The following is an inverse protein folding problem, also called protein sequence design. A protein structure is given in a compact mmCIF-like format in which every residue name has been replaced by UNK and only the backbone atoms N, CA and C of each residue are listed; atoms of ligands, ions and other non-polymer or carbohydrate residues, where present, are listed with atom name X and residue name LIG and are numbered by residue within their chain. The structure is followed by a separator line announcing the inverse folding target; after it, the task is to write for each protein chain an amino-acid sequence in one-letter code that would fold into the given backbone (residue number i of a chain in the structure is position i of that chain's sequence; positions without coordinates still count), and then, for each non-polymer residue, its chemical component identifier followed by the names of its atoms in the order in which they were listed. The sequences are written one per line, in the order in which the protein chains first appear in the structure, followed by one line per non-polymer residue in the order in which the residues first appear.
data_IF_810001257822
#
_entry.id   IF_810001257822
#
_cell.length_a   1.000
_cell.length_b   1.000
_cell.length_c   1.000
_cell.angle_alpha   90.00
_cell.angle_beta   90.00
_cell.angle_gamma   90.00
#
_symmetry.space_group_name_H-M   'P 1'
#
loop_
_entity.id
_entity.type
_entity.pdbx_description
1 polymer ?
#
# COMPACT_ATOMS: atom_id res chain seq x y z
N UNK A 1 14.95 -10.04 13.57
CA UNK A 1 14.80 -8.49 13.60
C UNK A 1 13.53 -8.29 13.98
N UNK A 2 13.40 -7.27 14.29
CA UNK A 2 11.60 -6.63 14.41
C UNK A 2 10.77 -6.72 13.56
N UNK A 3 9.91 -7.07 13.62
CA UNK A 3 9.05 -7.09 12.75
C UNK A 3 7.85 -5.87 11.93
N UNK A 4 7.48 -5.47 11.37
CA UNK A 4 7.13 -4.23 11.05
C UNK A 4 5.61 -4.33 9.78
N UNK A 5 5.03 -3.36 9.64
CA UNK A 5 4.14 -3.18 8.36
C UNK A 5 4.50 -2.23 7.79
N UNK A 6 4.84 -2.27 6.80
CA UNK A 6 5.14 -0.65 5.69
C UNK A 6 3.50 -0.81 4.39
N UNK A 7 3.10 -0.14 4.22
CA UNK A 7 1.69 0.02 3.62
C UNK A 7 1.29 1.65 3.12
N UNK A 8 1.02 1.73 1.56
CA UNK A 8 0.41 2.97 1.70
C UNK A 8 -0.46 3.12 0.16
N UNK A 9 -0.46 4.31 -0.44
CA UNK A 9 -1.58 4.40 -1.43
C UNK A 9 -0.58 5.04 -2.40
N UNK A 10 -1.00 5.02 -4.06
CA UNK A 10 -1.20 5.96 -5.06
C UNK A 10 -2.14 6.92 -4.98
N UNK A 11 -1.16 8.43 -5.19
CA UNK A 11 -2.10 9.58 -5.53
C UNK A 11 -1.90 10.00 -6.68
N UNK A 12 -2.95 10.44 -7.23
CA UNK A 12 -3.32 11.02 -8.34
C UNK A 12 -3.18 12.51 -8.04
N UNK A 13 -2.67 13.28 -8.07
CA UNK A 13 -2.29 14.78 -8.13
C UNK A 13 -3.56 15.49 -8.93
N UNK A 14 -3.77 15.66 -10.08
CA UNK A 14 -4.95 16.47 -11.00
C UNK A 14 -5.90 15.90 -10.65
N UNK A 15 -6.65 14.51 -10.51
CA UNK A 15 -7.70 14.41 -10.03
C UNK A 15 -8.04 14.41 -8.58
N UNK A 16 -7.05 14.78 -7.68
CA UNK A 16 -7.11 14.38 -6.17
C UNK A 16 -7.93 12.97 -5.66
N UNK A 17 -7.35 12.19 -6.18
CA UNK A 17 -7.83 10.89 -5.57
C UNK A 17 -6.86 9.80 -5.38
N UNK A 18 -6.76 9.03 -4.28
CA UNK A 18 -5.98 7.60 -4.18
C UNK A 18 -6.54 6.78 -4.76
N UNK A 19 -5.54 5.56 -4.97
CA UNK A 19 -5.62 4.49 -4.94
C UNK A 19 -5.89 3.52 -4.16
N UNK A 20 -7.00 2.47 -3.87
CA UNK A 20 -6.83 1.93 -2.66
C UNK A 20 -7.17 0.48 -2.66
N UNK A 21 -7.02 -0.12 -2.10
CA UNK A 21 -6.99 -1.79 -2.10
C UNK A 21 -8.21 -2.04 -1.63
N UNK A 22 -9.07 -3.38 -2.40
CA UNK A 22 -10.38 -3.66 -1.75
C UNK A 22 -10.48 -4.97 -1.55
N UNK A 23 -9.62 -5.65 -0.13
CA UNK A 23 -9.07 -6.45 1.04
C UNK A 23 -10.13 -7.87 0.04
N UNK A 24 -9.64 -9.03 0.24
CA UNK A 24 -10.52 -10.25 -0.38
C UNK A 24 -11.69 -10.60 1.45
N UNK A 25 -12.70 -11.33 1.07
CA UNK A 25 -13.85 -11.75 2.13
C UNK A 25 -13.19 -12.75 2.57
N UNK A 26 -11.95 -13.13 2.89
CA UNK A 26 -11.14 -14.52 3.31
C UNK A 26 -10.21 -14.08 4.15
N UNK A 27 -10.03 -12.80 4.58
CA UNK A 27 -8.76 -11.86 4.68
C UNK A 27 -8.94 -12.01 6.78
N UNK A 28 -7.67 -12.15 7.28
CA UNK A 28 -8.30 -12.16 8.87
C UNK A 28 -8.55 -10.78 9.28
N UNK A 29 -8.21 -9.92 8.73
CA UNK A 29 -8.26 -8.31 8.87
C UNK A 29 -8.81 -7.62 8.08
N UNK A 30 -10.06 -7.32 8.49
CA UNK A 30 -10.96 -6.14 7.44
C UNK A 30 -11.66 -6.66 6.64
N UNK A 31 -12.22 -7.61 5.99
CA UNK A 31 -12.20 -8.38 4.92
C UNK A 31 -13.35 -7.66 4.26
N UNK A 32 -13.40 -7.48 3.04
CA UNK A 32 -14.38 -6.92 2.13
C UNK A 32 -13.96 -5.34 2.21
N UNK A 33 -13.19 -4.51 3.05
CA UNK A 33 -12.65 -3.33 3.14
C UNK A 33 -12.14 -2.41 2.62
N UNK A 34 -11.81 -1.37 1.81
CA UNK A 34 -11.10 -0.47 1.09
C UNK A 34 -9.81 -0.38 2.06
N UNK A 35 -8.63 -0.40 1.81
CA UNK A 35 -7.33 -0.55 2.79
C UNK A 35 -5.68 0.00 2.02
N UNK A 36 -5.03 0.77 2.43
CA UNK A 36 -3.45 0.39 2.02
C UNK A 36 -3.32 -0.78 1.09
N UNK A 37 -2.64 -0.72 0.34
CA UNK A 37 -1.72 -1.39 -0.39
C UNK A 37 -0.56 -1.73 0.74
N UNK A 38 -0.12 -2.89 0.90
CA UNK A 38 1.25 -3.35 1.97
C UNK A 38 0.83 -4.39 2.28
N UNK A 39 1.83 -4.97 3.41
CA UNK A 39 2.29 -5.77 4.00
C UNK A 39 3.25 -5.91 4.88
N UNK A 40 3.64 -7.18 5.60
CA UNK A 40 4.61 -7.46 6.61
C UNK A 40 5.48 -7.52 6.08
N UNK A 41 7.23 -6.85 6.69
CA UNK A 41 8.08 -7.12 5.89
C UNK A 41 8.76 -8.37 5.85
N UNK A 42 9.69 -8.76 5.21
CA UNK A 42 10.75 -9.98 4.46
C UNK A 42 11.89 -9.77 4.89
N UNK A 43 12.55 -10.77 5.49
CA UNK A 43 14.09 -10.90 5.42
C UNK A 43 14.50 -9.44 5.92
N UNK A 44 15.68 -8.61 5.45
CA UNK A 44 16.07 -7.34 6.34
C UNK A 44 15.88 -6.15 5.25
N UNK A 45 14.81 -6.29 4.54
CA UNK A 45 13.86 -4.93 4.35
C UNK A 45 13.92 -3.40 4.33
N UNK A 46 13.92 -2.69 4.31
CA UNK A 46 13.66 -1.20 4.62
C UNK A 46 12.15 -1.29 4.73
N UNK A 47 11.80 -0.32 5.32
CA UNK A 47 10.46 0.24 5.32
C UNK A 47 9.89 0.40 4.01
N UNK A 48 10.92 0.84 3.19
CA UNK A 48 10.64 1.36 1.76
C UNK A 48 10.74 0.39 0.90
N UNK A 49 11.78 -0.62 1.23
CA UNK A 49 12.12 -1.80 0.31
C UNK A 49 10.31 -2.91 0.57
N UNK A 50 9.88 -2.86 1.24
CA UNK A 50 8.88 -3.67 1.86
C UNK A 50 7.59 -2.63 0.90
N UNK A 51 7.19 -1.66 1.18
CA UNK A 51 6.27 -1.14 0.34
C UNK A 51 6.21 -0.77 -1.15
N UNK A 52 7.22 -1.18 -1.55
CA UNK A 52 7.68 -1.30 -3.31
C UNK A 52 7.63 -2.45 -3.56
N UNK A 53 8.12 -4.08 -3.03
CA UNK A 53 7.52 -5.07 -3.41
C UNK A 53 6.00 -5.62 -3.05
N UNK A 54 5.63 -5.03 -1.75
CA UNK A 54 4.19 -5.30 -1.93
C UNK A 54 3.25 -4.72 -2.92
N UNK A 55 3.49 -3.56 -3.23
CA UNK A 55 2.70 -2.40 -4.42
C UNK A 55 3.05 -3.39 -5.61
N UNK A 56 4.01 -4.20 -5.76
CA UNK A 56 4.82 -5.18 -7.21
C UNK A 56 4.03 -6.57 -6.85
N UNK A 57 3.67 -7.03 -5.96
CA UNK A 57 3.16 -8.03 -5.48
C UNK A 57 1.22 -7.80 -6.05
N UNK A 58 1.03 -7.25 -5.49
CA UNK A 58 -0.64 -6.93 -4.91
C UNK A 58 -0.97 -5.76 -6.12
N UNK A 59 -0.04 -5.37 -7.14
CA UNK A 59 -0.78 -4.59 -7.93
C UNK A 59 0.22 -4.03 -9.75
N UNK A 60 1.16 -4.96 -9.28
CA UNK A 60 2.35 -4.87 -10.74
C UNK A 60 3.13 -3.69 -10.71
N UNK A 61 3.38 -2.96 -10.04
CA UNK A 61 4.01 -1.24 -10.23
C UNK A 61 4.80 -1.53 -8.91
N UNK A 62 6.12 -0.78 -10.17
CA UNK A 62 7.55 -0.88 -9.43
C UNK A 62 7.83 0.47 -9.51
N UNK A 63 8.23 1.17 -8.30
CA UNK A 63 8.55 2.52 -8.04
C UNK A 63 10.16 2.23 -7.89
N UNK A 64 11.26 3.20 -7.99
CA UNK A 64 12.43 3.53 -7.14
C UNK A 64 12.25 3.94 -6.39
N UNK A 65 13.54 3.53 -4.97
CA UNK A 65 13.53 4.43 -3.31
C UNK A 65 12.54 5.59 -3.64
N UNK A 66 13.53 6.44 -4.44
CA UNK A 66 13.34 8.10 -4.33
C UNK A 66 11.74 8.72 -5.03
N UNK A 67 10.90 7.83 -5.59
CA UNK A 67 9.59 8.11 -6.01
C UNK A 67 8.58 7.65 -4.99
N UNK A 68 9.23 7.06 -3.51
CA UNK A 68 8.16 6.79 -2.86
C UNK A 68 8.57 7.93 -1.71
N UNK A 69 7.10 8.33 -0.87
CA UNK A 69 7.88 9.74 -0.23
C UNK A 69 6.90 8.94 0.93
N UNK A 70 7.73 8.88 2.58
CA UNK A 70 7.15 9.12 3.50
C UNK A 70 5.87 9.45 3.89
N UNK A 71 4.80 9.11 4.23
CA UNK A 71 3.85 9.88 5.25
C UNK A 71 3.55 10.65 6.39
N UNK A 72 4.03 8.91 7.32
CA UNK A 72 3.98 9.11 8.36
C UNK A 72 4.30 7.54 8.64
N UNK A 73 4.62 7.83 9.99
CA UNK A 73 5.00 5.93 10.89
C UNK A 73 4.49 6.56 12.25
N UNK A 74 3.71 5.35 13.27
CA UNK A 74 3.93 5.34 14.34
C UNK A 74 3.82 3.92 14.86
N UNK A 75 4.03 3.51 16.40
CA UNK A 75 3.71 1.78 16.83
C UNK A 75 2.26 1.68 17.45
N UNK A 76 2.00 0.85 16.89
CA UNK A 76 0.67 0.34 17.11
C UNK A 76 0.80 -0.15 18.19
N UNK A 77 0.30 0.12 19.30
CA UNK A 77 0.38 -0.68 20.99
C UNK A 77 -0.83 -1.64 21.11
N UNK A 78 -1.74 -1.52 19.64
CA UNK A 78 -2.51 -3.32 20.16
C UNK A 78 -1.95 -4.39 19.30
N UNK A 79 -1.10 -3.96 18.56
CA UNK A 79 -0.34 -4.54 17.57
C UNK A 79 0.99 -4.83 17.67
N UNK A 80 1.39 -4.49 19.12
CA UNK A 80 3.02 -4.46 19.57
C UNK A 80 3.83 -4.24 18.38
N UNK A 81 3.51 -3.52 17.55
CA UNK A 81 4.69 -3.31 16.01
C UNK A 81 4.34 -2.41 15.14
N UNK A 82 5.40 -2.23 14.64
CA UNK A 82 5.72 -0.74 14.23
C UNK A 82 4.66 -0.08 12.46
N UNK A 83 4.19 0.46 12.11
CA UNK A 83 3.65 0.54 11.09
C UNK A 83 4.27 2.05 10.02
N UNK A 84 4.84 1.74 9.17
CA UNK A 84 5.22 3.14 8.17
C UNK A 84 3.86 2.96 6.87
N UNK A 85 3.93 4.67 6.80
CA UNK A 85 3.04 4.82 6.08
C UNK A 85 3.55 5.91 4.75
N UNK A 86 3.38 5.37 3.44
CA UNK A 86 3.98 5.53 2.19
C UNK A 86 2.60 6.00 1.02
N UNK A 87 3.48 6.93 0.10
CA UNK A 87 2.67 7.10 -1.01
C UNK A 87 3.49 7.58 -2.03
N UNK A 88 3.27 7.10 -3.33
CA UNK A 88 3.96 7.41 -4.18
C UNK A 88 2.96 8.30 -5.47
N UNK A 89 3.27 9.02 -6.37
CA UNK A 89 2.44 9.30 -7.24
C UNK A 89 2.36 8.82 -8.38
N UNK A 90 1.05 8.49 -9.10
CA UNK A 90 0.79 8.10 -10.26
C UNK A 90 -0.29 8.38 -10.98
N UNK A 91 -0.05 8.42 -12.35
CA UNK A 91 -1.19 9.41 -13.40
C UNK A 91 -1.87 8.31 -14.05
N UNK A 92 -1.66 6.66 -13.43
CA UNK A 92 -2.04 5.12 -14.37
C UNK A 92 -3.21 5.23 -14.15
N UNK A 93 -3.86 5.01 -15.41
CA UNK A 93 -5.50 4.78 -15.32
C UNK A 93 -5.52 3.17 -14.71
N UNK A 94 -7.30 2.66 -14.08
CA UNK A 94 -7.36 1.56 -13.48
C UNK A 94 -6.28 0.39 -14.33
N UNK A 95 -6.69 0.37 -15.61
CA UNK A 95 -6.68 -0.64 -16.76
C UNK A 95 -5.40 -1.00 -16.89
N UNK A 96 -4.55 0.16 -16.58
CA UNK A 96 -2.76 -0.28 -16.49
C UNK A 96 -2.19 -1.11 -15.57
N UNK A 97 -2.72 -1.29 -14.72
CA UNK A 97 -2.59 -2.12 -13.47
C UNK A 97 -2.91 -3.38 -13.60
N UNK A 98 -2.00 -4.33 -12.37
CA UNK A 98 -2.11 -5.83 -12.74
C UNK A 98 -2.67 -6.48 -11.73
N UNK A 99 -4.06 -6.51 -11.22
CA UNK A 99 -4.88 -6.99 -10.13
C UNK A 99 -4.28 -8.34 -9.60
N UNK A 100 -3.44 -8.66 -8.62
CA UNK A 100 -2.62 -9.96 -8.35
C UNK A 100 -3.06 -10.56 -6.60
N UNK A 101 -3.54 -9.74 -5.80
CA UNK A 101 -3.95 -10.15 -4.48
C UNK A 101 -5.27 -9.64 -4.38
N UNK A 102 -6.55 -9.87 -3.53
CA UNK A 102 -7.58 -8.65 -3.55
C UNK A 102 -8.57 -9.03 -4.22
N UNK A 103 -9.62 -8.49 -4.21
CA UNK A 103 -10.86 -8.75 -4.59
C UNK A 103 -10.85 -7.40 -6.05
N UNK A 104 -10.70 -6.15 -5.48
CA UNK A 104 -10.04 -4.97 -6.50
C UNK A 104 -9.53 -3.82 -6.10
N UNK A 105 -9.59 -3.13 -6.84
CA UNK A 105 -8.75 -1.51 -6.31
C UNK A 105 -9.52 -0.60 -6.91
N UNK A 106 -9.33 0.81 -6.84
CA UNK A 106 -10.19 1.80 -7.20
C UNK A 106 -9.79 3.24 -6.98
N UNK A 107 -9.31 4.18 -7.44
CA UNK A 107 -9.18 5.51 -7.61
C UNK A 107 -10.88 6.60 -6.74
N UNK A 108 -10.03 6.89 -5.48
CA UNK A 108 -10.73 7.37 -4.21
C UNK A 108 -11.12 8.82 -4.31
N UNK A 109 -11.67 9.62 -4.78
CA UNK A 109 -11.62 10.89 -4.78
C UNK A 109 -11.21 11.43 -2.70
N UNK A 110 -10.44 12.46 -3.01
CA UNK A 110 -10.28 13.27 -1.36
C UNK A 110 -11.23 14.44 -2.07
N UNK A 111 -12.24 14.40 -0.80
CA UNK A 111 -12.80 15.98 -0.98
C UNK A 111 -11.85 16.61 0.31
#
# INVERSE_FOLDING_TARGET
MKKFWAGGFLYHLKNNCVLLHKRDSNTIFNPNSWAFFGGLNEGEETPVDCFIREINEEIGVKFATQEVITLYDYFNEEFQTHRFVFYALSEKIKFEFVLNEGADFDWVPID
#
